data_IF_518203194020
#
_entry.id   IF_518203194020
#
_cell.length_a   1.000
_cell.length_b   1.000
_cell.length_c   1.000
_cell.angle_alpha   90.00
_cell.angle_beta   90.00
_cell.angle_gamma   90.00
#
_symmetry.space_group_name_H-M   'P 1'
#
loop_
_entity.id
_entity.type
_entity.pdbx_description
1 polymer ?
#
# COMPACT_ATOMS: atom_id res chain seq x y z
N UNK A 1 -10.57 24.68 -9.30
CA UNK A 1 -9.37 24.89 -9.28
C UNK A 1 -8.97 23.53 -9.58
N UNK A 2 -8.52 22.98 -10.81
CA UNK A 2 -8.49 21.74 -11.25
C UNK A 2 -6.87 21.71 -11.09
N UNK A 3 -6.87 20.39 -10.42
CA UNK A 3 -5.48 19.91 -9.87
C UNK A 3 -4.67 18.81 -11.20
N UNK A 4 -3.07 19.97 -10.93
CA UNK A 4 -2.35 19.40 -12.38
C UNK A 4 -1.93 18.42 -12.54
N UNK A 5 -2.44 17.31 -14.27
CA UNK A 5 -1.94 16.19 -14.04
C UNK A 5 -0.10 16.23 -14.44
N UNK A 6 0.31 16.13 -13.87
CA UNK A 6 1.90 15.82 -14.01
C UNK A 6 2.29 14.95 -15.38
N UNK A 7 2.44 15.65 -15.99
CA UNK A 7 2.73 15.03 -17.55
C UNK A 7 4.17 14.33 -17.55
N UNK A 8 3.88 13.17 -17.45
CA UNK A 8 4.76 11.76 -17.56
C UNK A 8 4.72 11.60 -19.10
N UNK A 9 5.81 12.01 -19.92
CA UNK A 9 5.66 11.60 -21.26
C UNK A 9 4.90 10.57 -21.80
N UNK A 10 3.75 11.13 -23.08
CA UNK A 10 3.34 10.47 -24.17
C UNK A 10 3.56 8.75 -24.22
N UNK A 11 3.34 8.28 -23.46
CA UNK A 11 2.96 6.64 -22.69
C UNK A 11 1.23 6.67 -22.91
N UNK A 12 1.09 6.04 -24.27
CA UNK A 12 -0.31 5.65 -24.93
C UNK A 12 -1.11 5.28 -23.74
N UNK A 13 -2.26 5.36 -24.08
CA UNK A 13 -3.42 4.60 -23.16
C UNK A 13 -3.42 3.36 -22.82
N UNK A 14 -3.51 2.53 -22.01
CA UNK A 14 -3.39 1.25 -22.17
C UNK A 14 -4.64 0.41 -21.91
N UNK A 15 -5.09 -0.21 -22.86
CA UNK A 15 -6.00 -0.96 -23.41
C UNK A 15 -6.74 -1.70 -21.95
N UNK A 16 -6.40 -1.83 -21.17
CA UNK A 16 -6.37 -2.43 -19.70
C UNK A 16 -6.11 -2.11 -18.65
N UNK A 17 -6.99 -2.05 -17.72
CA UNK A 17 -7.63 -1.35 -16.38
C UNK A 17 -7.59 -2.78 -15.33
N UNK A 18 -6.10 -2.52 -14.57
CA UNK A 18 -6.02 -3.88 -13.48
C UNK A 18 -6.97 -3.20 -12.20
N UNK A 19 -7.66 -4.79 -11.46
CA UNK A 19 -8.58 -4.91 -10.46
C UNK A 19 -8.28 -5.87 -9.44
N UNK A 20 -7.33 -6.21 -8.42
CA UNK A 20 -7.59 -7.49 -7.56
C UNK A 20 -8.69 -7.54 -6.80
N UNK A 21 -9.23 -8.60 -6.93
CA UNK A 21 -10.51 -9.03 -5.49
C UNK A 21 -10.01 -9.67 -5.03
N UNK A 22 -9.90 -10.23 -3.88
CA UNK A 22 -9.89 -10.84 -3.01
C UNK A 22 -11.11 -11.40 -2.14
N UNK A 23 -11.46 -12.66 -2.01
CA UNK A 23 -12.38 -12.94 -1.19
C UNK A 23 -12.01 -13.97 0.10
N UNK A 24 -13.13 -12.42 0.39
CA UNK A 24 -12.01 -12.81 2.34
C UNK A 24 -12.82 -13.79 3.03
N UNK A 25 -14.40 -14.54 2.64
CA UNK A 25 -14.88 -15.30 2.83
C UNK A 25 -14.11 -16.77 3.04
N UNK A 26 -12.99 -16.71 2.19
CA UNK A 26 -11.74 -17.91 1.82
C UNK A 26 -10.51 -17.71 2.17
N UNK A 27 -10.22 -16.05 3.33
CA UNK A 27 -9.39 -15.85 4.02
C UNK A 27 -9.25 -16.76 5.42
N UNK A 28 -8.00 -17.84 4.85
CA UNK A 28 -8.03 -18.30 6.52
C UNK A 28 -6.58 -18.02 6.99
N UNK A 29 -6.03 -16.76 6.85
CA UNK A 29 -4.72 -16.45 7.71
C UNK A 29 -3.29 -16.71 8.01
N UNK A 30 -3.27 -17.66 6.28
CA UNK A 30 -2.36 -18.78 6.04
C UNK A 30 -1.07 -18.00 5.82
N UNK A 31 -0.81 -16.81 5.34
CA UNK A 31 0.13 -15.94 4.93
C UNK A 31 0.70 -16.78 3.73
N UNK A 32 0.01 -17.19 2.93
CA UNK A 32 0.86 -17.48 1.68
C UNK A 32 0.99 -16.14 0.58
N UNK A 33 0.01 -15.77 0.53
CA UNK A 33 0.25 -14.48 -0.35
C UNK A 33 1.71 -13.43 -0.07
N UNK A 34 1.66 -13.67 1.01
CA UNK A 34 2.84 -12.49 1.79
C UNK A 34 3.93 -13.08 1.59
N UNK A 35 4.33 -14.92 1.66
CA UNK A 35 5.58 -15.50 1.17
C UNK A 35 5.71 -15.32 -0.08
N UNK A 36 4.21 -15.60 -1.51
CA UNK A 36 4.89 -15.40 -2.19
C UNK A 36 5.00 -14.00 -2.79
N UNK A 37 4.23 -13.33 -2.75
CA UNK A 37 5.01 -11.46 -2.76
C UNK A 37 6.43 -11.40 -2.47
N UNK A 38 6.97 -11.96 -1.48
CA UNK A 38 8.24 -12.01 -0.97
C UNK A 38 9.36 -12.43 -1.84
N UNK A 39 9.16 -13.86 -2.15
CA UNK A 39 9.85 -14.58 -3.26
C UNK A 39 9.70 -14.16 -4.56
N UNK A 40 8.63 -13.11 -4.76
CA UNK A 40 8.93 -12.13 -6.21
C UNK A 40 9.73 -11.16 -6.55
N UNK A 41 8.94 -10.26 -5.04
CA UNK A 41 10.27 -8.78 -5.35
C UNK A 41 10.74 -8.54 -4.48
N UNK A 42 12.05 -9.61 -4.28
CA UNK A 42 13.32 -8.88 -3.54
C UNK A 42 12.61 -7.91 -2.03
N UNK A 43 11.43 -8.21 -1.73
CA UNK A 43 11.51 -7.26 -0.51
C UNK A 43 11.91 -7.84 1.04
N UNK A 44 12.65 -6.91 1.42
CA UNK A 44 13.25 -6.88 2.57
C UNK A 44 12.72 -7.82 3.53
N UNK A 45 13.36 -9.01 4.41
CA UNK A 45 12.84 -9.93 4.81
C UNK A 45 11.72 -9.53 6.60
N UNK A 46 12.44 -8.24 7.27
CA UNK A 46 11.17 -7.75 7.70
C UNK A 46 10.21 -6.73 7.86
N UNK A 47 10.11 -6.92 6.37
CA UNK A 47 8.99 -5.79 5.55
C UNK A 47 8.16 -6.90 4.74
N UNK A 48 6.84 -6.32 4.54
CA UNK A 48 6.09 -7.27 4.27
C UNK A 48 4.66 -5.98 3.23
N UNK A 49 4.81 -5.99 1.90
CA UNK A 49 3.66 -5.32 1.17
C UNK A 49 2.62 -5.32 1.13
N UNK A 50 1.97 -6.89 1.47
CA UNK A 50 0.68 -7.21 1.70
C UNK A 50 0.68 -8.08 2.67
N UNK A 51 0.37 -7.32 4.02
CA UNK A 51 0.22 -7.93 5.18
C UNK A 51 -1.36 -8.40 5.63
N UNK A 52 -1.35 -9.62 6.12
CA UNK A 52 -2.50 -10.26 6.91
C UNK A 52 -2.94 -9.49 8.30
N UNK A 53 -4.04 -9.14 8.47
CA UNK A 53 -4.71 -8.65 9.53
C UNK A 53 -5.45 -9.57 10.00
N UNK A 54 -5.16 -9.72 11.67
CA UNK A 54 -6.54 -10.66 12.05
C UNK A 54 -6.99 -9.81 12.88
N UNK A 55 -8.69 -9.38 12.40
CA UNK A 55 -9.41 -8.24 12.63
C UNK A 55 -10.18 -8.33 13.84
N UNK A 56 -11.20 -9.37 13.80
CA UNK A 56 -11.99 -9.54 14.97
C UNK A 56 -12.36 -11.62 14.92
N UNK A 57 -12.99 -11.89 15.88
CA UNK A 57 -13.19 -12.88 16.29
C UNK A 57 -14.71 -13.26 16.35
N UNK A 58 -15.65 -13.91 15.19
CA UNK A 58 -17.20 -13.81 15.38
C UNK A 58 -17.73 -15.07 15.50
N UNK A 59 -18.09 -15.15 16.80
CA UNK A 59 -17.90 -16.40 17.56
C UNK A 59 -16.90 -17.27 17.75
N UNK A 60 -16.89 -18.71 16.86
CA UNK A 60 -16.05 -19.29 16.85
C UNK A 60 -14.55 -18.84 15.91
N UNK A 61 -15.12 -18.18 14.80
CA UNK A 61 -14.54 -17.76 13.84
C UNK A 61 -13.37 -16.71 13.90
N UNK A 62 -12.37 -16.37 13.36
CA UNK A 62 -11.16 -15.41 13.37
C UNK A 62 -11.30 -15.23 11.96
N UNK A 63 -11.70 -13.83 11.58
CA UNK A 63 -11.69 -13.20 10.67
C UNK A 63 -10.19 -12.40 10.16
N UNK A 64 -9.78 -12.91 8.79
CA UNK A 64 -8.19 -12.30 8.49
C UNK A 64 -8.89 -11.20 7.36
N UNK A 65 -8.23 -10.34 7.25
CA UNK A 65 -8.31 -9.10 6.41
C UNK A 65 -6.54 -9.43 5.38
N UNK A 66 -6.23 -9.42 4.18
CA UNK A 66 -5.33 -9.40 3.67
C UNK A 66 -5.44 -7.11 3.25
N UNK A 67 -4.38 -6.84 3.47
CA UNK A 67 -4.10 -5.35 3.23
C UNK A 67 -3.05 -5.40 2.65
N UNK A 68 -2.99 -5.22 1.26
CA UNK A 68 -2.35 -4.61 0.07
C UNK A 68 -2.16 -3.76 -0.48
N UNK A 69 -1.62 -3.02 -0.95
CA UNK A 69 -1.72 -2.06 -1.75
C UNK A 69 -2.90 -2.01 -2.67
N UNK A 70 -3.68 -0.83 -2.06
CA UNK A 70 -5.41 -0.58 -2.94
C UNK A 70 -4.99 -0.29 -4.62
N UNK A 71 -4.06 0.36 -4.50
CA UNK A 71 -4.14 1.23 -6.12
C UNK A 71 -5.08 2.02 -6.27
N UNK A 72 -5.08 2.65 -5.92
CA UNK A 72 -5.95 3.43 -5.60
C UNK A 72 -6.21 4.83 -6.85
N UNK A 73 -7.60 4.92 -7.23
CA UNK A 73 -7.69 6.20 -8.51
C UNK A 73 -7.36 7.27 -8.16
N UNK A 74 -7.63 7.66 -7.14
CA UNK A 74 -7.21 9.03 -6.18
C UNK A 74 -6.43 8.96 -4.93
N UNK A 75 -5.11 8.89 -4.83
CA UNK A 75 -3.70 8.40 -4.94
C UNK A 75 -2.92 9.18 -3.80
N UNK A 76 -3.31 9.05 -2.82
CA UNK A 76 -2.59 10.67 -1.71
C UNK A 76 -1.09 10.62 -2.11
N UNK A 77 -0.46 9.22 -1.57
CA UNK A 77 1.05 8.80 -1.72
C UNK A 77 1.51 9.64 -3.19
N UNK A 78 0.87 9.38 -4.21
CA UNK A 78 1.51 10.26 -5.79
C UNK A 78 1.58 12.03 -5.57
N UNK A 79 0.83 12.19 -5.01
CA UNK A 79 0.22 13.61 -5.05
C UNK A 79 1.35 14.12 -3.23
N UNK A 80 1.46 13.59 -2.69
CA UNK A 80 2.73 14.19 -1.55
C UNK A 80 4.18 14.07 -2.16
N UNK A 81 3.97 13.08 -2.84
CA UNK A 81 5.85 12.53 -3.40
C UNK A 81 6.31 13.91 -4.21
N UNK A 82 7.81 14.43 -3.29
CA UNK A 82 8.27 15.97 -3.49
C UNK A 82 8.99 15.71 -4.62
N UNK A 83 9.62 14.41 -5.21
CA UNK A 83 10.36 14.25 -6.07
C UNK A 83 9.21 12.85 -7.08
N UNK A 84 8.01 13.03 -7.13
CA UNK A 84 7.85 12.22 -7.77
C UNK A 84 8.24 10.81 -8.33
N UNK A 85 8.31 10.35 -7.28
CA UNK A 85 8.78 8.52 -7.19
C UNK A 85 8.02 7.74 -7.12
N UNK A 86 7.04 7.96 -6.39
CA UNK A 86 5.45 7.58 -6.86
C UNK A 86 4.52 8.11 -7.88
N UNK A 87 4.15 7.35 -8.71
CA UNK A 87 3.60 6.98 -10.15
C UNK A 87 2.68 6.40 -10.65
N UNK A 88 1.93 6.72 -11.25
CA UNK A 88 0.70 5.77 -11.99
C UNK A 88 0.66 6.05 -13.36
N UNK A 89 1.31 4.19 -13.45
CA UNK A 89 1.46 3.99 -14.97
C UNK A 89 -0.18 4.14 -15.87
N UNK A 90 0.02 3.79 -17.20
CA UNK A 90 -1.11 4.03 -18.14
C UNK A 90 -2.10 3.01 -17.75
N UNK A 91 -1.92 1.94 -17.44
CA UNK A 91 -2.94 0.61 -16.72
C UNK A 91 -3.93 1.16 -15.61
N UNK A 92 -3.69 1.74 -15.01
CA UNK A 92 -3.82 2.59 -13.54
C UNK A 92 -3.24 2.26 -12.26
N UNK A 93 -2.23 1.45 -12.78
CA UNK A 93 -0.99 0.72 -11.72
C UNK A 93 -0.93 1.92 -10.72
N UNK A 94 -0.33 2.04 -9.59
CA UNK A 94 0.64 3.01 -8.98
C UNK A 94 2.00 2.31 -8.72
N UNK A 95 3.29 2.81 -9.13
CA UNK A 95 4.43 1.84 -9.04
C UNK A 95 5.14 2.88 -8.63
N UNK A 96 6.57 2.90 -8.20
CA UNK A 96 7.42 3.19 -7.71
C UNK A 96 8.51 3.18 -7.92
N UNK A 97 9.39 4.55 -8.29
CA UNK A 97 10.35 4.61 -9.02
C UNK A 97 11.87 4.60 -7.59
N UNK A 98 12.20 3.30 -7.39
CA UNK A 98 13.18 3.19 -6.41
C UNK A 98 14.23 4.48 -6.50
N UNK A 99 14.87 4.40 -7.78
CA UNK A 99 15.98 4.92 -7.62
C UNK A 99 15.95 6.54 -7.70
N UNK A 100 14.60 6.89 -7.72
CA UNK A 100 14.38 8.33 -7.63
C UNK A 100 13.86 8.84 -6.28
N UNK A 101 13.62 7.55 -5.57
CA UNK A 101 13.12 7.83 -3.80
C UNK A 101 14.31 8.63 -2.79
N UNK A 102 13.93 9.29 -2.84
CA UNK A 102 14.70 10.16 -1.16
C UNK A 102 14.72 9.91 0.06
N UNK A 103 13.76 8.97 0.30
CA UNK A 103 13.17 8.28 1.37
C UNK A 103 12.44 9.37 2.30
N UNK A 104 11.95 10.06 2.00
CA UNK A 104 11.44 11.28 2.76
C UNK A 104 9.89 10.64 3.85
N UNK A 105 9.89 9.86 3.05
CA UNK A 105 8.21 8.82 3.87
C UNK A 105 6.74 9.41 4.10
N UNK A 106 7.09 10.38 3.25
CA UNK A 106 6.05 11.30 3.39
C UNK A 106 4.68 10.33 2.60
N UNK A 107 4.80 9.17 1.55
CA UNK A 107 3.84 8.60 0.74
C UNK A 107 3.27 7.40 2.00
N UNK A 108 4.03 7.33 3.01
CA UNK A 108 3.61 6.16 4.07
C UNK A 108 2.36 6.93 5.29
N UNK A 109 2.62 8.50 5.46
CA UNK A 109 1.45 9.11 6.44
C UNK A 109 0.50 9.39 5.03
N UNK A 110 0.31 9.51 4.03
CA UNK A 110 -0.38 9.84 2.92
C UNK A 110 -1.27 8.30 2.68
N UNK A 111 -0.77 7.39 3.08
CA UNK A 111 -1.14 6.09 2.29
C UNK A 111 -2.15 5.54 3.97
N UNK A 112 -1.89 5.72 5.27
CA UNK A 112 -3.00 5.81 6.74
C UNK A 112 -3.99 6.42 6.39
N UNK A 113 -3.82 7.69 5.62
CA UNK A 113 -5.27 8.62 5.92
C UNK A 113 -6.13 7.50 4.38
N UNK A 114 -5.41 7.11 3.83
CA UNK A 114 -6.26 6.61 2.14
C UNK A 114 -6.62 5.38 2.70
N UNK A 115 -5.35 4.47 3.68
CA UNK A 115 -6.35 3.26 3.93
C UNK A 115 -6.91 2.78 4.98
N UNK A 116 -7.05 4.05 5.98
CA UNK A 116 -7.64 3.73 7.72
C UNK A 116 -6.86 3.10 8.46
N UNK A 117 -5.76 2.76 8.12
CA UNK A 117 -4.46 2.33 8.78
C UNK A 117 -4.05 2.95 10.18
N UNK A 118 -4.74 4.32 10.35
CA UNK A 118 -4.07 5.43 11.42
C UNK A 118 -4.65 4.60 12.73
N UNK A 119 -5.58 3.87 13.06
CA UNK A 119 -5.58 2.70 14.12
C UNK A 119 -4.40 1.96 14.46
N UNK A 120 -3.96 1.45 13.98
CA UNK A 120 -2.83 0.23 13.96
C UNK A 120 -1.66 0.75 14.79
N UNK A 121 -1.23 2.21 14.34
CA UNK A 121 0.17 2.91 15.11
C UNK A 121 -0.54 3.06 16.54
N UNK A 122 -1.36 3.31 17.18
CA UNK A 122 -1.52 3.37 18.84
C UNK A 122 -2.40 2.11 19.05
N UNK A 123 -2.15 0.83 18.65
CA UNK A 123 -2.93 -0.32 19.42
C UNK A 123 -1.38 -0.96 19.13
N UNK A 124 0.06 -0.24 19.11
CA UNK A 124 1.40 -1.26 19.97
C UNK A 124 2.10 -0.91 21.48
N UNK A 125 1.29 -0.73 22.24
CA UNK A 125 1.70 -0.42 23.71
C UNK A 125 2.70 -0.41 24.11
N UNK A 126 3.95 -1.18 23.04
CA UNK A 126 5.27 -1.21 23.33
C UNK A 126 5.97 -0.26 22.39
N UNK A 127 5.22 0.58 21.75
CA UNK A 127 6.11 1.64 20.54
C UNK A 127 5.54 2.71 20.60
N UNK A 128 6.59 3.45 21.87
CA UNK A 128 5.99 5.01 22.00
C UNK A 128 6.24 5.64 20.94
N UNK A 129 5.11 6.87 20.90
CA UNK A 129 5.00 7.61 19.78
C UNK A 129 6.35 8.17 19.41
N UNK A 130 7.68 8.30 20.27
CA UNK A 130 8.70 8.74 20.50
C UNK A 130 9.72 7.68 19.35
N UNK A 131 9.69 7.07 19.10
CA UNK A 131 10.51 6.21 18.21
C UNK A 131 10.08 6.50 16.61
N UNK A 132 9.25 7.24 16.12
CA UNK A 132 8.84 7.73 15.00
C UNK A 132 9.70 8.67 14.85
N UNK A 133 11.33 8.25 14.51
CA UNK A 133 11.95 9.33 13.90
C UNK A 133 11.82 10.24 12.86
N UNK A 134 11.49 11.49 12.80
CA UNK A 134 11.57 11.82 11.57
C UNK A 134 12.92 11.66 10.60
#
# INVERSE_FOLDING_TARGET
MRSQHSTHGDEAESPHRWAMVIDQARCTGCEYCTMACRAQNDVNPDMSWNRVLEVETVGTKEVFLPVPCMQCQDAPCIGVCPVSASYRRPDGIIMMDYDRCIGCRYCEIAFLYCSGVFRDLQSDPERPAAEVRL
#
